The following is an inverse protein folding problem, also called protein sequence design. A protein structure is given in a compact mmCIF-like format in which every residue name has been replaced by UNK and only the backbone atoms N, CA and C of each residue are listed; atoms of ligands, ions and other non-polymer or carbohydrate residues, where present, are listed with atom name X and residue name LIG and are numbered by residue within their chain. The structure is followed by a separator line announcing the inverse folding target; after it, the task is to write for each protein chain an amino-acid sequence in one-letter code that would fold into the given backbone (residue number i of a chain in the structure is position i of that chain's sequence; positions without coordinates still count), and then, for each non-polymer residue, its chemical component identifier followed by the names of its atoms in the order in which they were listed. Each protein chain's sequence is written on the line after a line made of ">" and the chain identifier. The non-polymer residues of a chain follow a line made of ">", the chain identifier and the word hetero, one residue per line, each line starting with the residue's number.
data_IF_771388208754
#
_entry.id   IF_771388208754
#
_cell.length_a   1.000
_cell.length_b   1.000
_cell.length_c   1.000
_cell.angle_alpha   90.00
_cell.angle_beta   90.00
_cell.angle_gamma   90.00
#
_symmetry.space_group_name_H-M   'P 1'
#
loop_
_entity.id
_entity.type
_entity.pdbx_description
1 polymer ?
#
# COMPACT_ATOMS: atom_id res chain seq x y z
N UNK A 1 16.60 -22.75 0.58
CA UNK A 1 14.67 -21.91 -0.11
C UNK A 1 14.75 -20.90 0.65
N UNK A 2 14.96 -19.50 0.94
CA UNK A 2 14.95 -18.79 1.63
C UNK A 2 12.90 -18.58 1.81
N UNK A 3 12.92 -19.20 3.21
CA UNK A 3 11.12 -18.87 3.54
C UNK A 3 10.79 -17.30 2.90
N UNK A 4 9.11 -17.21 2.60
CA UNK A 4 9.05 -15.94 2.06
C UNK A 4 8.61 -14.69 2.72
N UNK A 5 8.55 -15.19 3.87
CA UNK A 5 8.54 -14.43 5.33
C UNK A 5 9.67 -13.60 5.82
N UNK A 6 11.01 -14.11 5.40
CA UNK A 6 12.28 -13.46 5.97
C UNK A 6 12.59 -12.28 6.39
N UNK A 7 12.09 -11.20 5.08
CA UNK A 7 12.40 -10.08 4.73
C UNK A 7 11.51 -8.82 5.61
N UNK A 8 10.46 -9.14 6.71
CA UNK A 8 9.60 -8.74 7.46
C UNK A 8 8.90 -9.50 8.49
N UNK A 9 9.62 -10.43 8.83
CA UNK A 9 9.53 -11.06 10.39
C UNK A 9 10.87 -11.57 10.98
N UNK A 10 11.57 -10.78 11.57
CA UNK A 10 12.52 -11.55 12.70
C UNK A 10 12.41 -12.80 12.67
N UNK A 11 13.73 -13.52 12.54
CA UNK A 11 14.13 -14.85 12.87
C UNK A 11 13.67 -15.45 14.10
N UNK A 12 13.29 -16.61 14.55
CA UNK A 12 12.61 -17.35 15.75
C UNK A 12 11.09 -16.74 15.97
N UNK A 13 11.10 -15.43 15.63
CA UNK A 13 9.40 -15.15 15.98
C UNK A 13 8.23 -16.07 16.52
N UNK A 14 7.56 -16.20 16.89
CA UNK A 14 6.16 -16.74 17.09
C UNK A 14 5.40 -16.33 16.04
N UNK A 15 4.64 -17.88 15.41
CA UNK A 15 3.77 -17.36 14.25
C UNK A 15 2.47 -17.78 15.32
N UNK A 16 1.60 -17.26 15.04
CA UNK A 16 -0.12 -17.67 15.42
C UNK A 16 -0.94 -18.09 14.00
N UNK A 17 -1.54 -18.95 14.00
CA UNK A 17 -2.35 -19.35 12.79
C UNK A 17 -3.41 -19.68 13.11
N UNK A 18 -4.41 -19.89 12.54
CA UNK A 18 -5.81 -20.67 12.17
C UNK A 18 -5.92 -21.80 12.13
N UNK A 19 -4.72 -23.00 12.33
CA UNK A 19 -4.39 -24.15 12.01
C UNK A 19 -4.89 -25.06 10.43
N UNK A 20 -4.99 -24.11 9.41
CA UNK A 20 -5.20 -24.78 8.56
C UNK A 20 -3.61 -25.46 8.01
N UNK A 21 -4.00 -26.65 7.43
CA UNK A 21 -2.57 -27.47 7.06
C UNK A 21 -1.90 -27.15 6.19
N UNK A 22 -1.51 -26.34 5.94
CA UNK A 22 -0.83 -25.77 4.70
C UNK A 22 0.22 -24.82 5.63
N UNK A 23 0.04 -24.12 6.61
CA UNK A 23 0.73 -23.19 7.33
C UNK A 23 2.42 -24.14 7.68
N UNK A 24 2.03 -25.17 8.81
CA UNK A 24 3.18 -25.49 8.67
C UNK A 24 4.48 -25.13 7.69
N UNK A 25 4.40 -26.11 6.38
CA UNK A 25 5.01 -26.25 5.55
C UNK A 25 5.27 -24.87 5.50
N UNK A 26 4.67 -24.03 5.36
CA UNK A 26 5.24 -22.29 4.53
C UNK A 26 6.30 -21.51 6.08
N UNK A 27 5.71 -22.12 7.12
CA UNK A 27 7.03 -21.52 8.11
C UNK A 27 7.98 -21.85 8.77
N UNK A 28 8.36 -23.33 7.83
CA UNK A 28 9.50 -24.10 7.93
C UNK A 28 10.11 -23.94 9.40
N UNK A 29 11.52 -23.96 9.13
CA UNK A 29 12.17 -24.44 10.56
C UNK A 29 12.64 -23.19 11.39
N UNK A 30 12.53 -22.17 10.59
CA UNK A 30 12.84 -20.82 11.10
C UNK A 30 12.30 -20.18 12.07
N UNK A 31 10.79 -20.47 12.14
CA UNK A 31 9.92 -19.63 13.14
C UNK A 31 9.35 -20.66 14.18
N UNK A 32 8.97 -20.44 15.15
CA UNK A 32 7.77 -21.25 16.16
C UNK A 32 6.35 -20.92 15.47
N UNK A 33 5.79 -22.08 15.15
CA UNK A 33 4.46 -22.12 14.81
C UNK A 33 3.96 -22.80 15.89
N UNK A 34 2.69 -21.61 16.15
CA UNK A 34 1.32 -22.08 17.13
C UNK A 34 0.45 -22.48 15.94
N UNK A 35 -0.10 -22.96 16.26
CA UNK A 35 -1.64 -23.19 15.34
C UNK A 35 -2.65 -23.59 16.53
N UNK A 36 -3.75 -22.70 16.10
CA UNK A 36 -4.94 -22.36 17.20
C UNK A 36 -5.88 -22.86 16.32
N UNK A 37 -6.57 -24.04 16.17
CA UNK A 37 -7.44 -24.78 15.40
C UNK A 37 -8.89 -23.75 15.94
N UNK A 38 -9.37 -23.37 14.45
CA UNK A 38 -10.94 -22.33 14.55
C UNK A 38 -12.21 -22.88 14.71
N UNK A 39 -11.90 -24.60 14.24
CA UNK A 39 -12.76 -24.95 14.33
C UNK A 39 -13.66 -25.88 15.02
N UNK A 40 -12.22 -25.56 16.56
CA UNK A 40 -12.08 -26.34 18.28
C UNK A 40 -13.41 -25.35 18.86
N UNK A 41 -13.24 -25.27 20.00
CA UNK A 41 -14.62 -25.29 21.20
C UNK A 41 -14.95 -24.29 21.53
N UNK A 42 -16.28 -24.14 20.62
CA UNK A 42 -17.37 -22.60 20.51
C UNK A 42 -16.69 -21.34 20.83
N UNK A 43 -15.22 -21.23 20.76
CA UNK A 43 -14.93 -19.89 19.96
C UNK A 43 -14.89 -19.01 19.02
N UNK A 44 -15.35 -17.83 19.12
CA UNK A 44 -15.76 -17.30 17.72
C UNK A 44 -14.14 -16.82 17.03
N UNK A 45 -13.63 -16.87 15.97
CA UNK A 45 -12.66 -16.74 15.25
C UNK A 45 -11.85 -15.48 15.21
N UNK A 46 -12.89 -14.27 15.41
CA UNK A 46 -12.30 -13.05 17.01
C UNK A 46 -11.82 -13.09 17.56
N UNK A 47 -12.19 -14.25 18.45
CA UNK A 47 -11.76 -14.30 20.09
C UNK A 47 -10.22 -14.91 19.95
N UNK A 48 -10.14 -15.89 18.83
CA UNK A 48 -8.82 -16.93 18.89
C UNK A 48 -7.77 -15.93 18.01
N UNK A 49 -8.05 -15.21 17.18
CA UNK A 49 -7.20 -14.19 16.35
C UNK A 49 -7.56 -12.53 15.89
N UNK A 50 -7.73 -12.19 17.36
CA UNK A 50 -8.30 -10.53 17.26
C UNK A 50 -7.67 -9.46 16.59
N UNK A 51 -6.53 -9.69 16.41
CA UNK A 51 -5.68 -8.95 15.36
C UNK A 51 -5.67 -9.08 13.80
N UNK A 52 -5.70 -10.23 13.57
CA UNK A 52 -6.27 -10.49 12.24
C UNK A 52 -7.72 -10.17 11.97
N UNK A 53 -8.39 -10.43 12.89
CA UNK A 53 -9.84 -9.80 12.70
C UNK A 53 -10.03 -8.71 12.42
N UNK A 54 -9.39 -7.70 13.26
CA UNK A 54 -9.06 -6.31 13.67
C UNK A 54 -8.85 -6.04 12.07
N UNK A 55 -7.94 -6.39 11.68
CA UNK A 55 -6.89 -5.80 10.17
C UNK A 55 -8.23 -5.72 9.32
N UNK A 56 -8.79 -6.98 9.09
CA UNK A 56 -9.79 -7.81 8.47
C UNK A 56 -10.79 -6.76 8.03
N UNK A 57 -11.45 -5.85 9.44
CA UNK A 57 -12.55 -5.07 9.36
C UNK A 57 -11.62 -3.70 8.85
N UNK A 58 -10.73 -3.75 9.37
CA UNK A 58 -10.33 -2.09 9.39
C UNK A 58 -9.88 -1.89 8.09
N UNK A 59 -9.66 -2.75 6.71
CA UNK A 59 -9.70 -2.60 5.61
C UNK A 59 -10.73 -2.70 4.70
N UNK A 60 -12.00 -3.74 5.09
CA UNK A 60 -13.02 -3.53 5.02
C UNK A 60 -13.88 -2.06 4.88
N UNK A 61 -13.53 -1.67 6.11
CA UNK A 61 -14.40 -0.03 6.07
C UNK A 61 -13.48 0.98 5.68
N UNK A 62 -11.95 0.48 5.24
CA UNK A 62 -11.29 1.82 4.66
C UNK A 62 -11.43 1.91 2.87
N UNK A 63 -12.01 0.65 2.78
CA UNK A 63 -12.63 0.39 0.97
C UNK A 63 -14.27 0.94 1.12
N UNK A 64 -14.64 0.55 2.07
CA UNK A 64 -15.93 1.26 1.84
C UNK A 64 -15.82 2.28 2.23
N UNK A 65 -14.99 3.03 2.88
CA UNK A 65 -14.80 4.45 2.91
C UNK A 65 -13.79 5.50 2.02
N UNK A 66 -13.04 5.26 1.45
CA UNK A 66 -12.38 6.09 1.34
C UNK A 66 -12.30 5.74 -0.98
N UNK A 67 -12.94 4.43 -0.95
CA UNK A 67 -13.10 3.68 -2.21
C UNK A 67 -14.58 3.91 -2.34
N UNK A 68 -15.10 4.30 -1.57
CA UNK A 68 -16.79 4.24 -1.68
C UNK A 68 -17.19 2.48 -1.76
N UNK A 69 -16.48 1.98 -1.88
CA UNK A 69 -16.97 0.24 -2.03
C UNK A 69 -16.70 -0.04 -3.94
N UNK A 70 -15.94 0.79 -4.23
CA UNK A 70 -15.57 0.58 -5.69
C UNK A 70 -14.23 0.24 -5.77
N UNK A 71 -13.92 -0.79 -6.05
CA UNK A 71 -12.33 -1.42 -6.36
C UNK A 71 -12.12 -2.53 -7.26
N UNK A 72 -11.40 -2.47 -8.13
CA UNK A 72 -11.01 -3.73 -9.05
C UNK A 72 -9.77 -4.66 -8.66
N UNK A 73 -10.62 -5.65 -9.36
CA UNK A 73 -9.24 -6.89 -8.79
C UNK A 73 -7.54 -6.41 -9.49
N UNK A 74 -7.80 -5.82 -10.70
CA UNK A 74 -7.11 -5.33 -11.12
C UNK A 74 -5.55 -4.62 -9.99
N UNK A 75 -6.60 -3.81 -9.12
CA UNK A 75 -5.78 -3.19 -8.56
C UNK A 75 -5.61 -3.31 -7.32
N UNK A 76 -6.08 -4.54 -6.81
CA UNK A 76 -5.93 -4.99 -5.44
C UNK A 76 -4.59 -4.81 -4.51
N UNK A 77 -3.37 -5.33 -5.59
CA UNK A 77 -2.14 -5.43 -4.70
C UNK A 77 -2.07 -3.65 -4.16
N UNK A 78 -2.40 -2.56 -5.28
CA UNK A 78 -1.69 -1.29 -4.93
C UNK A 78 -3.18 -0.89 -3.60
N UNK A 79 -3.92 -1.03 -3.82
CA UNK A 79 -4.77 -1.19 -2.59
C UNK A 79 -4.32 -1.38 -1.37
N UNK A 80 -4.13 -2.56 -1.23
CA UNK A 80 -3.61 -3.03 0.12
C UNK A 80 -2.24 -2.45 0.39
N UNK A 81 -1.13 -1.95 -0.47
CA UNK A 81 0.05 -1.32 -0.28
C UNK A 81 -0.57 -0.10 0.02
N UNK A 82 -1.44 0.78 -0.07
CA UNK A 82 -1.78 1.99 0.36
C UNK A 82 -2.02 1.89 1.50
N UNK A 83 -3.21 0.75 2.16
CA UNK A 83 -3.68 0.25 3.04
C UNK A 83 -2.50 0.23 4.31
N UNK A 84 -1.54 -0.44 4.24
CA UNK A 84 -0.39 -0.78 4.96
C UNK A 84 0.17 0.83 5.09
N UNK A 85 0.83 1.46 4.02
CA UNK A 85 1.42 3.03 4.04
C UNK A 85 0.66 3.73 5.01
N UNK A 86 -0.85 3.90 5.27
CA UNK A 86 -1.31 4.36 5.99
C UNK A 86 -1.82 3.84 7.57
N UNK A 87 -1.67 2.19 7.43
CA UNK A 87 -1.74 1.91 8.43
C UNK A 87 -0.74 0.92 9.56
N UNK A 88 0.61 1.23 8.99
CA UNK A 88 1.75 0.97 9.74
C UNK A 88 2.26 2.39 10.16
N UNK A 89 1.94 3.43 10.21
CA UNK A 89 1.96 4.91 10.61
C UNK A 89 1.31 5.46 11.63
N UNK A 90 0.04 4.76 12.14
CA UNK A 90 -1.00 4.76 12.95
C UNK A 90 -0.97 5.13 14.24
N UNK A 91 0.31 4.59 15.14
CA UNK A 91 0.87 4.43 16.39
C UNK A 91 1.68 5.77 16.46
N UNK A 92 1.97 6.41 15.26
CA UNK A 92 3.36 7.22 15.86
C UNK A 92 2.94 8.69 16.84
N UNK A 93 3.45 8.62 17.37
CA UNK A 93 3.56 10.18 18.32
C UNK A 93 3.70 11.29 17.30
N UNK A 94 3.93 11.36 16.21
CA UNK A 94 4.66 12.50 15.00
C UNK A 94 3.54 12.40 13.88
N UNK A 95 2.39 13.60 14.55
CA UNK A 95 1.68 14.10 13.76
C UNK A 95 1.67 14.01 11.94
N UNK A 96 2.72 14.22 11.44
CA UNK A 96 3.45 14.72 10.20
C UNK A 96 4.06 13.14 9.97
N UNK A 97 4.13 12.18 10.38
CA UNK A 97 4.81 10.65 9.91
C UNK A 97 4.20 10.48 8.55
N UNK A 98 3.19 10.47 8.38
CA UNK A 98 2.30 10.09 7.06
C UNK A 98 3.02 10.85 5.96
N UNK A 99 3.10 12.24 6.14
CA UNK A 99 3.14 13.09 5.38
C UNK A 99 5.09 13.20 5.12
N UNK A 100 6.14 12.44 5.98
CA UNK A 100 7.03 12.58 5.79
C UNK A 100 7.43 11.51 4.61
N UNK A 101 6.68 9.66 4.98
CA UNK A 101 6.85 8.79 4.99
C UNK A 101 6.40 9.30 3.15
N UNK A 102 5.40 9.71 2.54
CA UNK A 102 4.62 10.31 1.53
C UNK A 102 6.17 10.78 0.64
N UNK A 103 6.68 11.67 1.12
CA UNK A 103 7.98 12.70 0.59
C UNK A 103 9.02 11.73 0.18
N UNK A 104 9.27 10.96 1.64
CA UNK A 104 10.62 9.87 1.18
C UNK A 104 10.00 9.35 -0.53
N UNK A 105 9.05 8.58 -0.56
CA UNK A 105 8.46 7.74 -1.55
C UNK A 105 8.52 8.27 -2.42
N UNK A 106 7.70 9.72 -2.39
CA UNK A 106 7.97 10.58 -3.54
C UNK A 106 9.35 11.01 -4.07
N UNK A 107 10.17 10.96 -3.39
CA UNK A 107 11.28 11.45 -3.75
C UNK A 107 12.60 9.81 -4.20
N UNK A 108 11.90 8.98 -3.79
CA UNK A 108 12.85 7.57 -4.10
C UNK A 108 12.49 7.46 -5.22
N UNK A 109 11.01 7.42 -5.56
CA UNK A 109 9.88 6.36 -6.74
C UNK A 109 10.26 7.15 -7.84
N UNK A 110 10.32 6.66 -9.46
CA UNK A 110 11.00 6.46 -10.72
C UNK A 110 9.60 7.38 -10.94
N UNK A 111 9.65 8.18 -11.57
CA UNK A 111 8.43 9.21 -12.15
C UNK A 111 7.44 7.94 -13.14
N UNK A 112 6.05 7.79 -12.45
CA UNK A 112 4.78 6.80 -12.75
C UNK A 112 3.91 7.53 -13.72
N UNK A 113 3.56 7.16 -14.83
CA UNK A 113 2.57 8.05 -15.48
C UNK A 113 1.72 7.25 -15.06
N UNK A 114 0.18 8.12 -15.39
CA UNK A 114 -1.12 8.05 -15.34
C UNK A 114 -1.71 6.91 -16.71
N UNK A 115 -0.86 6.42 -17.19
CA UNK A 115 -0.86 5.30 -17.98
C UNK A 115 -0.64 4.08 -17.49
N UNK A 116 0.56 4.17 -16.60
CA UNK A 116 1.10 2.99 -15.76
C UNK A 116 0.02 2.75 -14.44
N UNK A 117 -0.47 3.56 -14.42
CA UNK A 117 -1.52 3.36 -12.85
C UNK A 117 -2.71 2.65 -13.87
N UNK A 118 -3.03 3.24 -15.01
CA UNK A 118 -4.32 1.54 -15.35
C UNK A 118 -3.40 -0.05 -15.04
N UNK A 119 -4.20 -0.99 -14.84
CA UNK A 119 -3.89 -2.35 -14.99
C UNK A 119 -4.23 -2.82 -16.08
N UNK A 120 -5.07 -2.00 -16.87
CA UNK A 120 -5.48 -3.02 -18.49
C UNK A 120 -4.98 -1.68 -19.14
N UNK A 121 -4.20 -1.75 -19.32
CA UNK A 121 -4.11 -0.05 -20.53
C UNK A 121 -4.05 -0.08 -21.77
N UNK A 122 -5.31 0.10 -22.45
CA UNK A 122 -5.71 -0.15 -24.08
C UNK A 122 -4.38 0.02 -24.95
N UNK A 123 -4.41 -0.63 -26.51
CA UNK A 123 -3.43 -0.42 -26.65
C UNK A 123 -2.72 0.82 -27.33
N UNK A 124 -1.02 0.67 -27.32
CA UNK A 124 -0.90 1.86 -27.98
C UNK A 124 -0.89 2.52 -29.38
N UNK A 125 -1.04 4.02 -29.73
CA UNK A 125 -1.18 4.15 -30.91
C UNK A 125 0.32 4.09 -31.56
N UNK A 126 0.45 3.72 -32.57
CA UNK A 126 1.35 3.20 -33.05
C UNK A 126 2.18 4.24 -33.28
N UNK A 127 3.24 4.61 -32.58
CA UNK A 127 3.70 5.89 -32.66
C UNK A 127 4.20 6.84 -31.91
N UNK A 128 3.53 6.25 -30.62
CA UNK A 128 3.63 7.09 -29.18
C UNK A 128 4.23 6.74 -28.44
N UNK A 129 5.88 6.08 -28.62
CA UNK A 129 6.63 4.92 -28.38
C UNK A 129 7.57 6.17 -26.80
N UNK A 130 7.18 7.35 -27.07
CA UNK A 130 7.67 8.35 -25.47
C UNK A 130 6.65 9.13 -25.74
N UNK A 131 5.77 9.22 -24.36
CA UNK A 131 5.25 10.60 -24.34
C UNK A 131 5.84 11.95 -24.56
N UNK A 132 5.31 12.82 -24.93
CA UNK A 132 6.08 13.82 -25.69
C UNK A 132 6.07 14.34 -24.39
N UNK A 133 7.79 15.03 -24.02
CA UNK A 133 7.61 15.86 -22.76
C UNK A 133 6.45 17.08 -22.50
N UNK A 134 6.08 17.24 -21.22
CA UNK A 134 4.77 18.62 -21.43
C UNK A 134 5.14 19.91 -22.29
N UNK A 135 6.25 19.89 -22.63
CA UNK A 135 6.95 21.42 -23.32
C UNK A 135 6.81 20.87 -25.15
N UNK A 136 5.75 20.87 -25.31
CA UNK A 136 5.50 21.41 -26.46
C UNK A 136 4.35 22.52 -26.63
N UNK A 137 4.60 24.15 -26.55
CA UNK A 137 4.02 24.89 -26.71
C UNK A 137 2.30 25.17 -25.99
N UNK A 138 2.09 24.55 -25.31
CA UNK A 138 0.76 25.13 -24.58
C UNK A 138 1.52 25.95 -23.74
N UNK A 139 1.28 27.80 -23.91
CA UNK A 139 1.61 29.22 -22.86
C UNK A 139 0.52 28.58 -21.81
N UNK A 140 0.89 28.43 -20.30
CA UNK A 140 -0.47 28.45 -19.61
C UNK A 140 -1.32 29.49 -19.52
N UNK A 141 -2.64 29.62 -19.29
CA UNK A 141 -3.41 30.25 -19.83
C UNK A 141 -3.33 31.69 -18.83
N UNK A 142 -3.69 32.93 -19.39
CA UNK A 142 -3.01 33.81 -18.21
C UNK A 142 -3.43 34.06 -16.86
N UNK A 143 -4.64 33.44 -16.87
CA UNK A 143 -4.91 32.93 -15.03
C UNK A 143 -4.03 32.65 -14.32
N UNK A 144 -3.29 31.92 -14.91
CA UNK A 144 -1.90 30.97 -14.12
C UNK A 144 -0.43 31.63 -14.48
N UNK A 145 -0.60 32.90 -14.87
CA UNK A 145 0.60 33.66 -15.13
C UNK A 145 1.22 34.39 -13.91
N UNK A 146 2.15 33.32 -13.00
CA UNK A 146 2.51 34.07 -11.62
C UNK A 146 3.42 34.95 -12.08
N UNK A 147 3.28 36.04 -11.75
CA UNK A 147 4.63 36.73 -12.05
C UNK A 147 5.41 36.19 -10.86
N UNK A 148 6.83 35.67 -10.53
CA UNK A 148 7.82 35.24 -9.94
C UNK A 148 8.54 36.79 -9.38
N UNK A 149 8.32 37.44 -8.44
CA UNK A 149 9.04 38.44 -8.21
C UNK A 149 10.34 37.92 -7.70
N UNK A 150 11.40 38.90 -8.59
CA UNK A 150 12.62 38.71 -8.34
C UNK A 150 13.28 38.35 -7.06
N UNK A 151 12.32 38.92 -5.63
CA UNK A 151 12.84 39.03 -4.66
C UNK A 151 11.73 38.33 -3.37
N UNK A 152 11.18 37.14 -3.12
CA UNK A 152 10.06 36.53 -2.50
C UNK A 152 9.34 37.04 -1.06
N UNK A 153 11.24 37.44 -0.34
CA UNK A 153 11.62 37.51 1.07
C UNK A 153 11.99 39.06 1.44
N UNK A 154 12.43 39.93 0.32
CA UNK A 154 12.30 41.29 0.54
C UNK A 154 11.01 41.76 0.71
N UNK A 155 10.70 42.43 1.47
CA UNK A 155 9.59 43.75 1.71
C UNK A 155 10.61 44.93 1.71
#
# INVERSE_FOLDING_TARGET
>A
MLSPYSYHIEPGAKILTDGLASYPLAAGSDYVHRSTSIKGPGMDAHEILPGVHRVASLVKRWLLGTHQGSFSADHMQAYLDEFTFRFNPRGSRARGMLFYRLLEQSVAMHPISCRDLVANPGPRKAGEDSPAPPCSAKSAPSSLHLEIPRSPWRR
#
